data_IF_632758043125
#
_entry.id   IF_632758043125
#
_cell.length_a   1.000
_cell.length_b   1.000
_cell.length_c   1.000
_cell.angle_alpha   90.00
_cell.angle_beta   90.00
_cell.angle_gamma   90.00
#
_symmetry.space_group_name_H-M   'P 1'
#
loop_
_entity.id
_entity.type
_entity.pdbx_description
1 polymer ?
#
# COMPACT_ATOMS: atom_id res chain seq x y z
N UNK A 1 84.13 1.93 -33.64
CA UNK A 1 82.78 1.91 -33.69
C UNK A 1 82.04 0.93 -34.33
N UNK A 2 81.63 -0.19 -33.14
CA UNK A 2 81.11 -1.03 -33.11
C UNK A 2 79.45 -0.66 -32.84
N UNK A 3 78.66 -1.28 -33.68
CA UNK A 3 77.42 -0.58 -33.47
C UNK A 3 76.55 -1.96 -32.70
N UNK A 4 76.45 -1.84 -31.56
CA UNK A 4 75.33 -3.13 -30.72
C UNK A 4 74.14 -2.47 -31.44
N UNK A 5 73.62 -3.55 -31.73
CA UNK A 5 72.02 -4.04 -31.96
C UNK A 5 71.14 -4.42 -30.46
N UNK A 6 69.99 -3.35 -30.58
CA UNK A 6 69.32 -2.83 -29.53
C UNK A 6 68.59 -4.16 -29.38
N UNK A 7 68.01 -4.81 -30.43
CA UNK A 7 67.16 -6.61 -30.05
C UNK A 7 67.90 -7.50 -29.71
N UNK A 8 69.34 -7.84 -29.39
CA UNK A 8 69.61 -9.10 -28.88
C UNK A 8 69.48 -8.54 -27.15
N UNK A 9 69.51 -7.11 -27.11
CA UNK A 9 69.01 -7.35 -25.23
C UNK A 9 67.60 -7.37 -25.16
N UNK A 10 66.81 -7.15 -25.74
CA UNK A 10 65.77 -7.47 -25.06
C UNK A 10 65.11 -8.74 -25.50
N UNK A 11 65.28 -9.65 -25.97
CA UNK A 11 65.28 -11.37 -25.97
C UNK A 11 66.08 -11.70 -24.56
N UNK A 12 67.02 -11.17 -24.05
CA UNK A 12 68.04 -11.65 -22.71
C UNK A 12 66.55 -11.58 -21.15
N UNK A 13 66.17 -9.86 -21.23
CA UNK A 13 65.73 -9.81 -20.77
C UNK A 13 63.94 -10.30 -20.12
N UNK A 14 63.45 -10.90 -21.19
CA UNK A 14 62.45 -11.83 -21.62
C UNK A 14 62.21 -13.54 -21.06
N UNK A 15 63.57 -13.86 -21.08
CA UNK A 15 63.42 -14.82 -20.72
C UNK A 15 64.00 -15.12 -19.15
N UNK A 16 64.63 -14.08 -18.31
CA UNK A 16 65.10 -14.26 -17.17
C UNK A 16 63.44 -13.49 -16.49
N UNK A 17 62.67 -12.70 -16.76
CA UNK A 17 61.22 -13.02 -16.09
C UNK A 17 60.51 -14.39 -16.36
N UNK A 18 60.62 -15.43 -16.99
CA UNK A 18 59.58 -16.25 -17.40
C UNK A 18 59.89 -17.48 -16.03
N UNK A 19 60.86 -17.36 -15.17
CA UNK A 19 61.47 -18.33 -14.63
C UNK A 19 61.70 -17.85 -13.10
N UNK A 20 60.94 -16.77 -12.25
CA UNK A 20 60.76 -16.30 -11.29
C UNK A 20 58.81 -16.22 -10.57
N UNK A 21 58.30 -16.60 -11.56
CA UNK A 21 57.15 -16.80 -10.99
C UNK A 21 56.19 -18.30 -11.19
N UNK A 22 56.80 -19.06 -11.00
CA UNK A 22 56.58 -20.09 -9.72
C UNK A 22 56.17 -20.49 -8.07
N UNK A 23 55.73 -19.27 -8.47
CA UNK A 23 54.81 -18.53 -6.85
C UNK A 23 53.60 -19.13 -6.68
N UNK A 24 53.93 -20.56 -6.45
CA UNK A 24 52.42 -21.22 -5.93
C UNK A 24 51.22 -20.24 -5.48
N UNK A 25 50.76 -19.87 -5.87
CA UNK A 25 49.29 -18.97 -5.56
C UNK A 25 48.45 -20.47 -4.90
N UNK A 26 48.56 -20.60 -3.86
CA UNK A 26 47.45 -21.34 -2.94
C UNK A 26 46.04 -21.45 -3.43
N UNK A 27 45.70 -21.30 -3.99
CA UNK A 27 44.06 -20.66 -4.74
C UNK A 27 43.69 -21.45 -3.29
N UNK A 28 43.19 -20.40 -2.17
CA UNK A 28 42.46 -20.74 -0.75
C UNK A 28 41.34 -21.16 -1.56
N UNK A 29 41.14 -22.63 -1.72
CA UNK A 29 40.27 -23.51 -2.13
C UNK A 29 38.62 -23.22 -1.26
N UNK A 30 38.92 -22.08 -0.20
CA UNK A 30 37.54 -21.39 0.91
C UNK A 30 36.58 -21.06 -0.53
N UNK A 31 35.38 -21.86 -0.46
CA UNK A 31 34.20 -21.38 -1.22
C UNK A 31 34.23 -20.04 -0.53
N UNK A 32 33.90 -18.47 -1.57
CA UNK A 32 33.60 -17.48 -1.59
C UNK A 32 32.35 -17.03 -0.75
N UNK A 33 32.30 -16.49 0.37
CA UNK A 33 30.99 -16.51 0.98
C UNK A 33 29.78 -16.38 0.19
N UNK A 34 28.54 -17.15 0.04
CA UNK A 34 27.59 -16.87 -0.82
C UNK A 34 25.44 -17.18 -0.11
N UNK A 35 25.42 -16.51 -0.51
CA UNK A 35 23.64 -16.64 0.11
C UNK A 35 22.88 -16.93 -0.58
N UNK A 36 21.53 -17.29 -0.98
CA UNK A 36 21.14 -17.51 -1.83
C UNK A 36 18.98 -17.47 -1.24
N UNK A 37 18.35 -16.74 -0.67
CA UNK A 37 17.15 -16.42 -0.73
C UNK A 37 16.05 -17.19 -1.69
N UNK A 38 15.28 -17.62 -0.78
CA UNK A 38 13.94 -18.39 -1.78
C UNK A 38 12.74 -18.02 -0.61
N UNK A 39 11.17 -17.84 -0.67
CA UNK A 39 10.28 -17.40 -0.19
C UNK A 39 9.10 -18.09 -1.06
N UNK A 40 7.92 -18.61 -0.50
CA UNK A 40 6.63 -18.89 -0.75
C UNK A 40 5.76 -17.60 -1.41
N UNK A 41 6.22 -16.99 -0.24
CA UNK A 41 5.41 -15.80 -0.02
C UNK A 41 5.18 -14.68 -0.94
N UNK A 42 4.17 -14.11 -1.39
CA UNK A 42 3.92 -12.82 -2.54
C UNK A 42 4.34 -11.92 -2.12
N UNK A 43 4.24 -11.50 -0.89
CA UNK A 43 4.80 -10.18 -0.38
C UNK A 43 6.55 -10.35 -0.41
N UNK A 44 7.48 -11.27 -0.46
CA UNK A 44 8.54 -11.07 -0.96
C UNK A 44 9.25 -11.00 -1.86
N UNK A 45 9.76 -10.64 -2.35
CA UNK A 45 10.29 -10.35 -3.67
C UNK A 45 11.60 -10.71 -3.61
N UNK A 46 12.82 -11.76 -4.09
CA UNK A 46 13.80 -12.12 -4.56
C UNK A 46 14.66 -11.26 -6.07
N UNK A 47 15.73 -10.94 -5.43
CA UNK A 47 16.82 -10.83 -6.62
C UNK A 47 16.84 -11.75 -7.67
N UNK A 48 17.18 -11.22 -8.75
CA UNK A 48 17.45 -12.61 -9.96
C UNK A 48 18.81 -13.44 -9.50
N UNK A 49 19.70 -12.54 -8.69
CA UNK A 49 20.68 -13.73 -8.11
C UNK A 49 20.34 -14.12 -6.88
N UNK A 50 19.68 -13.67 -6.58
CA UNK A 50 18.94 -14.47 -5.09
C UNK A 50 19.65 -14.29 -3.88
N UNK A 51 20.51 -12.93 -4.11
CA UNK A 51 21.62 -12.75 -3.01
C UNK A 51 20.82 -11.44 -2.07
N UNK A 52 19.28 -11.05 -2.34
CA UNK A 52 18.34 -9.95 -1.56
C UNK A 52 17.33 -10.63 -2.29
N UNK A 53 16.60 -9.58 -0.60
CA UNK A 53 15.28 -9.90 -1.08
C UNK A 53 14.39 -8.51 -0.47
N UNK A 54 13.11 -8.06 -1.21
CA UNK A 54 12.40 -7.15 -0.67
C UNK A 54 10.93 -7.63 0.12
N UNK A 55 10.81 -7.34 0.76
CA UNK A 55 9.46 -7.60 1.76
C UNK A 55 8.28 -5.92 1.54
N UNK A 56 7.34 -6.56 1.10
CA UNK A 56 6.54 -5.28 0.92
C UNK A 56 5.04 -5.74 2.43
N UNK A 57 5.09 -5.07 3.27
CA UNK A 57 4.46 -5.41 3.92
C UNK A 57 3.20 -4.27 4.65
N UNK A 58 1.89 -4.85 5.35
CA UNK A 58 1.01 -4.01 5.78
C UNK A 58 1.33 -3.34 6.74
N UNK A 59 0.59 -2.58 7.75
CA UNK A 59 1.11 -1.71 8.93
C UNK A 59 0.67 -2.88 9.75
N UNK A 60 -0.29 -3.81 9.90
CA UNK A 60 0.12 -4.97 10.88
C UNK A 60 1.33 -5.35 11.12
N UNK A 61 1.14 -5.93 12.57
CA UNK A 61 2.63 -6.62 12.97
C UNK A 61 2.51 -8.11 12.02
N UNK A 62 3.38 -8.60 12.18
CA UNK A 62 3.74 -10.24 10.67
C UNK A 62 4.92 -10.72 10.91
N UNK A 63 4.92 -11.74 10.31
CA UNK A 63 6.24 -12.37 10.53
C UNK A 63 6.04 -13.10 8.69
N UNK A 64 7.23 -13.29 8.15
CA UNK A 64 7.83 -13.54 6.79
C UNK A 64 8.96 -14.41 7.13
N UNK A 65 8.36 -15.75 5.96
CA UNK A 65 9.58 -16.85 6.41
C UNK A 65 10.76 -17.02 5.30
N UNK A 66 11.55 -16.53 5.05
CA UNK A 66 12.32 -17.52 3.82
C UNK A 66 13.50 -18.46 4.14
N UNK A 67 13.50 -18.89 3.36
CA UNK A 67 14.93 -20.17 2.98
C UNK A 67 15.69 -19.73 2.80
N UNK A 68 17.01 -19.84 3.38
CA UNK A 68 18.43 -18.92 3.33
C UNK A 68 19.17 -20.46 2.96
N UNK A 69 19.98 -20.74 1.64
CA UNK A 69 20.77 -21.54 1.38
C UNK A 69 22.43 -20.60 1.52
N UNK A 70 23.20 -21.04 2.15
CA UNK A 70 24.21 -20.57 2.53
C UNK A 70 25.65 -21.52 2.99
N UNK A 71 26.85 -21.03 2.77
CA UNK A 71 28.05 -21.65 2.82
C UNK A 71 29.10 -21.35 4.00
N UNK A 72 28.50 -20.01 4.93
CA UNK A 72 29.13 -20.15 6.27
C UNK A 72 28.02 -19.62 7.26
N UNK A 73 28.96 -19.65 8.70
CA UNK A 73 27.82 -18.98 9.61
C UNK A 73 27.49 -17.29 9.13
N UNK A 74 26.11 -17.73 9.34
CA UNK A 74 25.37 -16.00 9.07
C UNK A 74 25.14 -15.61 10.19
N UNK A 75 24.61 -14.65 10.36
CA UNK A 75 24.23 -13.39 11.32
C UNK A 75 23.46 -12.42 10.77
N UNK A 76 22.18 -12.40 10.92
CA UNK A 76 21.22 -11.00 10.51
C UNK A 76 21.41 -10.34 11.27
N UNK A 77 21.31 -8.94 10.69
CA UNK A 77 21.63 -8.03 11.92
C UNK A 77 20.20 -7.15 11.52
N UNK A 78 19.81 -6.28 12.39
CA UNK A 78 18.15 -5.13 11.73
C UNK A 78 19.01 -3.72 11.99
N UNK A 79 18.69 -3.06 11.49
CA UNK A 79 19.09 -1.62 11.64
C UNK A 79 18.01 -1.06 12.03
N UNK A 80 16.51 -1.62 12.27
CA UNK A 80 15.21 -1.02 13.46
C UNK A 80 14.97 -2.07 14.11
N UNK A 81 14.45 -1.61 15.22
CA UNK A 81 14.07 -2.50 16.83
C UNK A 81 12.76 -3.01 16.22
N UNK A 82 11.74 -2.09 15.21
CA UNK A 82 10.73 -3.16 15.13
C UNK A 82 10.42 -3.96 13.95
N UNK A 83 11.50 -4.31 13.66
CA UNK A 83 11.69 -5.39 12.67
C UNK A 83 12.95 -6.09 13.21
N UNK A 84 12.76 -7.55 13.30
CA UNK A 84 14.08 -8.60 13.89
C UNK A 84 13.82 -9.29 12.83
N UNK A 85 15.04 -9.80 13.07
CA UNK A 85 15.65 -11.55 11.96
C UNK A 85 15.88 -12.78 12.75
N UNK A 86 15.81 -13.89 12.51
CA UNK A 86 15.96 -15.08 13.43
C UNK A 86 16.37 -15.98 12.42
N UNK A 87 17.71 -16.17 12.33
CA UNK A 87 17.83 -17.55 11.52
C UNK A 87 17.96 -19.01 12.74
N UNK A 88 17.87 -20.22 12.35
CA UNK A 88 17.27 -21.47 12.74
C UNK A 88 17.69 -22.06 11.13
N UNK A 89 18.53 -23.06 11.33
CA UNK A 89 19.18 -23.95 10.43
C UNK A 89 19.26 -22.56 8.67
N UNK A 90 18.27 -23.32 7.77
CA UNK A 90 17.85 -22.74 6.40
C UNK A 90 16.73 -21.60 6.69
N UNK A 91 16.32 -21.50 7.93
CA UNK A 91 14.88 -20.80 8.26
C UNK A 91 15.50 -19.54 8.40
N UNK A 92 14.88 -18.77 7.79
CA UNK A 92 15.19 -17.24 8.46
C UNK A 92 13.60 -16.53 8.56
N UNK A 93 13.14 -16.29 9.59
CA UNK A 93 11.96 -15.77 10.02
C UNK A 93 12.03 -14.43 10.38
N UNK A 94 11.45 -13.31 9.75
CA UNK A 94 12.00 -11.75 9.96
C UNK A 94 10.21 -11.57 10.51
N UNK A 95 10.58 -10.83 11.68
CA UNK A 95 8.73 -10.45 12.59
C UNK A 95 9.16 -8.83 12.63
N UNK A 96 7.62 -7.96 12.54
CA UNK A 96 7.68 -6.69 12.19
C UNK A 96 6.49 -6.54 12.97
N UNK A 97 6.80 -5.13 13.75
CA UNK A 97 5.88 -4.38 14.79
C UNK A 97 4.92 -3.67 14.03
N UNK A 98 3.15 -3.75 14.31
CA UNK A 98 2.44 -2.75 14.09
C UNK A 98 2.94 -1.70 14.01
N UNK A 99 2.45 -1.19 12.44
CA UNK A 99 2.98 0.44 12.21
C UNK A 99 1.86 1.44 12.35
N UNK A 100 1.72 2.42 13.69
CA UNK A 100 0.51 3.32 13.56
C UNK A 100 0.82 4.21 12.54
N UNK A 101 2.08 4.76 12.32
CA UNK A 101 2.02 6.59 12.67
C UNK A 101 2.86 6.52 10.82
N UNK A 102 3.86 6.25 10.26
CA UNK A 102 4.11 6.77 8.84
C UNK A 102 4.52 5.69 7.90
N UNK A 103 5.26 5.65 6.59
CA UNK A 103 5.93 4.56 6.11
C UNK A 103 7.11 4.30 6.78
N UNK A 104 7.41 3.23 7.11
CA UNK A 104 8.44 2.83 7.36
C UNK A 104 9.69 1.91 6.43
N UNK A 105 10.90 2.45 6.94
CA UNK A 105 12.03 1.14 6.37
C UNK A 105 12.45 0.74 7.25
N UNK A 106 13.24 -1.31 7.12
CA UNK A 106 14.10 -1.15 7.66
C UNK A 106 15.25 -2.26 6.83
N UNK A 107 16.36 -2.47 7.50
CA UNK A 107 17.12 -3.15 6.47
C UNK A 107 17.36 -4.27 7.25
N UNK A 108 18.04 -5.54 6.87
CA UNK A 108 18.56 -6.62 7.16
C UNK A 108 19.68 -7.14 6.54
N UNK A 109 20.84 -7.03 7.29
CA UNK A 109 22.27 -7.25 6.82
C UNK A 109 22.68 -8.76 7.20
N UNK A 110 23.17 -9.85 6.17
CA UNK A 110 23.41 -11.37 6.11
C UNK A 110 24.68 -11.11 6.47
N UNK A 111 25.30 -11.25 7.69
CA UNK A 111 26.37 -10.92 7.93
C UNK A 111 27.48 -12.58 8.04
N UNK A 112 28.98 -12.08 7.47
CA UNK A 112 30.16 -13.27 7.85
C UNK A 112 31.40 -12.44 8.34
N UNK A 113 31.24 -12.67 9.76
CA UNK A 113 31.91 -11.78 10.26
C UNK A 113 31.70 -10.40 10.35
N UNK A 114 32.57 -9.16 9.63
CA UNK A 114 32.39 -7.94 8.87
C UNK A 114 31.72 -7.98 8.21
N UNK A 115 31.81 -8.81 7.09
CA UNK A 115 30.94 -8.39 5.61
C UNK A 115 29.60 -8.51 5.38
N UNK A 116 28.87 -7.99 4.80
CA UNK A 116 27.14 -8.16 4.22
C UNK A 116 27.61 -8.87 3.29
N UNK A 117 26.81 -10.33 3.21
CA UNK A 117 27.02 -11.30 2.19
C UNK A 117 25.48 -11.07 1.69
N UNK A 118 24.47 -10.82 2.04
CA UNK A 118 23.06 -10.68 1.81
C UNK A 118 22.02 -9.44 2.20
N UNK A 119 21.12 -9.33 1.74
CA UNK A 119 20.39 -7.82 2.07
C UNK A 119 19.08 -8.02 2.20
N UNK A 120 18.08 -8.04 3.23
CA UNK A 120 16.85 -8.04 3.04
C UNK A 120 16.30 -6.43 3.36
N UNK A 121 15.48 -5.62 2.65
CA UNK A 121 14.49 -4.66 2.34
C UNK A 121 13.43 -5.31 3.13
N UNK A 122 12.42 -4.17 4.04
CA UNK A 122 11.45 -3.91 4.45
C UNK A 122 10.72 -2.77 4.10
N UNK A 123 10.01 -3.22 3.51
CA UNK A 123 9.34 -1.61 3.68
C UNK A 123 7.26 -1.86 4.20
N UNK A 124 7.09 -1.48 5.17
CA UNK A 124 6.22 -1.43 6.49
C UNK A 124 5.09 0.17 5.99
N UNK A 125 3.72 -0.39 4.97
CA UNK A 125 2.55 0.43 5.39
C UNK A 125 2.07 1.27 6.23
N UNK A 126 1.27 2.15 6.34
CA UNK A 126 0.83 3.09 7.37
C UNK A 126 -0.82 2.27 7.80
N UNK A 127 -1.28 2.38 8.75
CA UNK A 127 -2.70 2.34 8.96
C UNK A 127 -3.46 3.19 8.27
N UNK A 128 -4.98 2.50 7.68
CA UNK A 128 -5.54 3.33 7.06
C UNK A 128 -6.34 4.65 7.35
N UNK A 129 -6.72 5.90 6.99
CA UNK A 129 -7.38 6.60 7.35
C UNK A 129 -8.50 7.15 6.39
N UNK A 130 -9.62 7.49 6.71
CA UNK A 130 -10.73 7.85 5.95
C UNK A 130 -11.43 8.93 6.71
N UNK A 131 -11.65 10.18 6.06
CA UNK A 131 -12.56 10.91 6.34
C UNK A 131 -13.53 11.57 5.27
N UNK A 132 -14.50 12.07 5.43
CA UNK A 132 -15.62 12.52 4.48
C UNK A 132 -15.79 14.19 5.28
N UNK A 133 -15.95 14.97 3.82
CA UNK A 133 -16.47 16.30 3.57
C UNK A 133 -17.83 16.16 4.18
N UNK A 134 -18.84 15.46 3.87
CA UNK A 134 -20.27 15.40 5.22
C UNK A 134 -20.43 14.18 5.23
N UNK A 135 -21.27 13.85 6.15
CA UNK A 135 -21.60 12.82 6.72
C UNK A 135 -23.45 12.54 6.51
N UNK A 136 -23.61 13.44 5.74
CA UNK A 136 -24.96 13.52 5.56
C UNK A 136 -25.25 13.94 3.88
N UNK A 137 -26.77 13.14 3.38
CA UNK A 137 -27.08 13.92 2.00
C UNK A 137 -28.26 14.25 1.76
N UNK A 138 -28.68 15.10 1.77
CA UNK A 138 -30.61 15.32 1.20
C UNK A 138 -30.92 16.06 0.00
N UNK A 139 -32.29 14.98 -0.23
CA UNK A 139 -32.43 14.74 -1.64
C UNK A 139 -34.15 15.37 -1.47
N UNK A 140 -34.47 16.03 -2.31
CA UNK A 140 -36.13 16.54 -2.81
C UNK A 140 -36.61 15.60 -3.42
N UNK A 141 -37.99 15.24 -3.12
CA UNK A 141 -38.78 14.53 -3.70
C UNK A 141 -38.32 13.96 -5.18
N UNK A 142 -38.05 15.13 -5.95
CA UNK A 142 -37.88 15.42 -7.70
C UNK A 142 -35.98 14.20 -8.05
N UNK A 143 -35.73 13.93 -6.58
CA UNK A 143 -34.12 13.31 -7.01
C UNK A 143 -33.53 14.16 -7.57
N UNK A 144 -32.37 13.34 -8.32
CA UNK A 144 -31.42 14.59 -9.17
C UNK A 144 -30.24 14.06 -8.41
N UNK A 145 -29.10 14.84 -9.00
CA UNK A 145 -27.61 14.93 -8.21
C UNK A 145 -27.63 15.89 -7.07
N UNK A 146 -26.56 15.89 -6.10
CA UNK A 146 -26.09 16.31 -5.15
C UNK A 146 -25.05 17.21 -5.43
N UNK A 147 -24.28 17.81 -4.89
CA UNK A 147 -22.75 18.06 -4.86
C UNK A 147 -22.04 17.30 -4.67
N UNK A 148 -20.89 16.75 -5.07
CA UNK A 148 -20.15 15.57 -4.70
C UNK A 148 -19.47 15.90 -3.03
N UNK A 149 -19.35 14.85 -3.00
CA UNK A 149 -18.70 14.80 -1.50
C UNK A 149 -17.69 14.41 -1.66
N UNK A 150 -16.25 14.90 -0.88
CA UNK A 150 -15.14 15.07 -0.88
C UNK A 150 -14.61 13.54 -0.18
N UNK A 151 -14.05 12.38 -0.38
CA UNK A 151 -13.78 11.35 0.31
C UNK A 151 -11.52 11.21 0.36
N UNK A 152 -11.71 11.93 1.96
CA UNK A 152 -10.10 11.51 2.10
C UNK A 152 -9.74 10.66 2.73
N UNK A 153 -8.52 9.94 1.75
CA UNK A 153 -7.47 8.50 2.76
C UNK A 153 -6.29 8.76 2.51
N UNK A 154 -5.24 7.87 3.16
CA UNK A 154 -3.79 7.85 2.72
C UNK A 154 -4.04 6.27 1.99
N UNK A 155 -4.75 5.82 1.10
CA UNK A 155 -4.40 4.85 0.91
C UNK A 155 -5.56 4.56 -0.34
N UNK A 156 -4.31 4.36 -1.48
CA UNK A 156 -4.85 4.14 -3.27
C UNK A 156 -6.39 4.05 -3.74
N UNK A 157 -6.89 3.61 -2.84
CA UNK A 157 -7.89 2.90 -2.70
C UNK A 157 -9.35 3.15 -1.84
N UNK A 158 -10.37 3.46 -2.36
CA UNK A 158 -11.59 3.52 -1.47
C UNK A 158 -12.91 3.04 -2.46
N UNK A 159 -13.67 2.19 -1.45
CA UNK A 159 -14.82 1.98 -2.14
C UNK A 159 -16.33 2.80 -1.05
N UNK A 160 -17.69 2.63 -2.08
CA UNK A 160 -18.54 3.15 -1.72
C UNK A 160 -20.00 2.18 -1.93
N UNK A 161 -20.87 2.27 -0.96
CA UNK A 161 -21.95 0.69 -1.46
C UNK A 161 -22.88 1.36 -0.49
N UNK A 162 -24.41 1.09 -1.16
CA UNK A 162 -25.29 1.59 -0.61
C UNK A 162 -26.39 0.59 -0.95
N UNK A 163 -27.37 -0.45 0.24
CA UNK A 163 -28.38 -1.30 -0.05
C UNK A 163 -29.71 -0.65 -0.62
N UNK A 164 -29.98 0.60 -0.70
CA UNK A 164 -30.96 1.38 -1.37
C UNK A 164 -31.08 1.46 -2.93
N UNK A 165 -31.76 0.86 -3.33
CA UNK A 165 -32.09 0.96 -5.11
C UNK A 165 -32.47 2.27 -5.32
N UNK A 166 -32.69 3.18 -4.75
CA UNK A 166 -33.14 4.66 -5.20
C UNK A 166 -32.06 5.18 -4.94
N UNK A 167 -30.76 4.61 -4.91
CA UNK A 167 -29.12 6.01 -4.53
C UNK A 167 -28.44 5.27 -5.96
N UNK A 168 -28.20 5.87 -6.84
CA UNK A 168 -26.93 5.62 -7.89
C UNK A 168 -25.79 6.09 -7.54
N UNK A 169 -24.68 5.49 -7.21
CA UNK A 169 -23.38 5.83 -6.08
C UNK A 169 -22.39 6.04 -8.05
N UNK A 170 -21.82 7.05 -7.94
CA UNK A 170 -20.55 7.15 -8.67
C UNK A 170 -19.25 7.62 -8.30
N UNK A 171 -18.08 7.06 -8.65
CA UNK A 171 -17.03 7.40 -8.10
C UNK A 171 -16.16 8.59 -9.49
N UNK A 172 -15.32 9.61 -9.05
CA UNK A 172 -14.51 10.13 -10.05
C UNK A 172 -13.14 10.76 -9.10
N UNK A 173 -12.07 10.24 -8.98
CA UNK A 173 -11.38 10.47 -8.49
C UNK A 173 -11.41 10.51 -6.82
N UNK A 174 -11.36 11.43 -6.10
CA UNK A 174 -11.20 11.35 -4.39
C UNK A 174 -12.82 11.95 -4.54
N UNK A 175 -13.81 12.22 -5.25
CA UNK A 175 -15.08 12.67 -5.23
C UNK A 175 -16.13 11.70 -5.67
N UNK A 176 -17.16 11.65 -4.20
CA UNK A 176 -18.32 10.41 -4.16
C UNK A 176 -19.04 10.95 -4.94
N UNK A 177 -20.19 11.01 -5.68
CA UNK A 177 -21.24 11.51 -6.28
C UNK A 177 -22.47 10.86 -6.10
N UNK A 178 -23.87 10.91 -5.64
CA UNK A 178 -24.83 10.55 -5.33
C UNK A 178 -25.86 11.10 -5.95
N UNK A 179 -26.99 10.32 -6.67
CA UNK A 179 -28.03 10.59 -7.44
C UNK A 179 -29.14 10.25 -6.75
N UNK A 180 -30.62 10.56 -6.69
CA UNK A 180 -31.54 9.43 -6.07
C UNK A 180 -32.40 9.37 -7.41
N UNK A 181 -33.21 8.75 -7.07
CA UNK A 181 -34.27 8.85 -8.03
C UNK A 181 -35.64 9.75 -7.71
N UNK A 182 -36.64 9.45 -8.47
CA UNK A 182 -37.52 10.52 -7.29
C UNK A 182 -38.36 9.31 -6.59
N UNK A 183 -39.30 10.03 -5.30
CA UNK A 183 -39.82 10.11 -4.24
C UNK A 183 -41.23 9.78 -4.77
N UNK A 184 -41.76 9.29 -5.38
CA UNK A 184 -43.12 9.38 -5.61
C UNK A 184 -44.20 8.87 -4.69
N UNK A 185 -43.73 8.33 -3.53
CA UNK A 185 -44.65 7.70 -2.46
C UNK A 185 -44.38 8.81 -0.82
N UNK A 186 -45.79 9.09 -0.54
CA UNK A 186 -46.10 10.01 0.56
C UNK A 186 -45.05 10.11 1.90
N UNK A 187 -43.75 9.61 1.99
CA UNK A 187 -43.14 9.86 3.17
C UNK A 187 -41.69 10.04 2.92
N UNK A 188 -40.79 10.54 4.28
CA UNK A 188 -39.05 10.34 3.74
C UNK A 188 -38.71 9.17 4.00
N UNK A 189 -37.90 8.88 3.04
CA UNK A 189 -37.00 7.65 2.92
C UNK A 189 -35.62 7.44 3.47
N UNK A 190 -35.39 6.92 4.39
CA UNK A 190 -34.12 7.11 4.54
C UNK A 190 -32.89 6.28 4.16
N UNK A 191 -31.64 6.42 3.57
CA UNK A 191 -30.37 5.35 3.06
C UNK A 191 -29.26 5.74 4.30
N UNK A 192 -28.22 4.75 4.28
CA UNK A 192 -27.22 4.78 4.22
C UNK A 192 -25.55 4.20 3.80
N UNK A 193 -25.12 5.27 2.75
CA UNK A 193 -24.27 5.18 1.63
C UNK A 193 -22.89 4.49 3.15
N UNK A 194 -22.52 3.38 2.65
CA UNK A 194 -20.99 3.15 3.71
C UNK A 194 -19.85 3.37 2.49
N UNK A 195 -18.96 4.10 2.87
CA UNK A 195 -17.46 4.13 2.04
C UNK A 195 -16.68 3.56 2.90
N UNK A 196 -15.92 2.46 2.37
CA UNK A 196 -14.86 1.74 2.81
C UNK A 196 -13.35 2.11 2.27
N UNK A 197 -12.00 2.00 2.87
CA UNK A 197 -10.89 1.93 2.80
C UNK A 197 -9.81 0.56 3.74
N UNK A 198 -9.04 0.91 3.03
CA UNK A 198 -8.32 -0.52 3.86
C UNK A 198 -6.84 -0.49 3.08
N UNK A 199 -5.85 -1.66 3.56
CA UNK A 199 -4.60 -2.12 2.98
C UNK A 199 -5.10 -3.66 2.09
N UNK A 200 -4.27 -3.77 1.29
CA UNK A 200 -4.28 -4.88 -0.08
C UNK A 200 -5.22 -6.26 0.70
N UNK A 201 -4.81 -6.68 1.99
CA UNK A 201 -5.33 -7.64 2.63
C UNK A 201 -6.89 -7.58 3.62
N UNK A 202 -6.96 -6.12 3.66
CA UNK A 202 -7.96 -5.97 4.25
C UNK A 202 -8.83 -4.21 3.75
N UNK A 203 -9.59 -4.67 2.37
CA UNK A 203 -10.02 -3.57 1.86
C UNK A 203 -10.97 -2.74 2.24
N UNK A 204 -11.29 -3.08 3.18
CA UNK A 204 -12.55 -2.67 4.03
C UNK A 204 -12.36 -2.47 5.31
N UNK A 205 -11.11 -2.45 5.70
CA UNK A 205 -10.65 -2.39 7.42
C UNK A 205 -11.22 -0.66 7.93
N UNK A 206 -11.27 0.37 7.20
CA UNK A 206 -12.10 1.44 7.83
C UNK A 206 -13.38 2.03 7.15
N UNK A 207 -14.26 2.23 7.85
CA UNK A 207 -15.62 2.80 7.57
C UNK A 207 -15.72 3.69 7.69
N UNK A 208 -16.68 4.89 6.73
CA UNK A 208 -17.24 5.98 6.97
C UNK A 208 -18.89 6.23 6.66
N UNK A 209 -19.75 6.68 7.14
CA UNK A 209 -21.34 6.60 6.78
C UNK A 209 -21.96 7.77 6.21
N UNK A 210 -22.71 7.80 5.39
CA UNK A 210 -23.20 8.95 5.03
C UNK A 210 -24.54 8.54 4.73
N UNK A 211 -25.14 9.34 6.03
CA UNK A 211 -26.95 9.17 6.29
C UNK A 211 -27.57 10.02 4.95
N UNK A 212 -27.90 9.47 3.93
CA UNK A 212 -28.72 10.01 3.55
C UNK A 212 -30.21 10.12 3.43
N UNK A 213 -31.28 10.92 3.39
CA UNK A 213 -32.49 11.27 3.38
C UNK A 213 -33.60 12.16 2.09
N UNK A 214 -34.49 11.27 1.91
CA UNK A 214 -35.53 12.03 0.65
C UNK A 214 -36.62 12.17 0.91
N UNK A 215 -37.07 13.63 1.23
CA UNK A 215 -38.27 14.37 1.11
C UNK A 215 -39.16 13.52 0.75
N UNK A 216 -40.90 13.98 1.11
CA UNK A 216 -41.74 13.67 0.33
C UNK A 216 -42.24 14.00 -0.91
N UNK A 217 -43.32 13.93 -1.68
CA UNK A 217 -43.53 15.03 -2.68
C UNK A 217 -43.98 16.27 -1.87
N UNK A 218 -43.57 17.69 -2.23
CA UNK A 218 -44.26 18.50 -1.82
C UNK A 218 -45.76 18.56 -2.08
N UNK A 219 -46.60 19.27 -1.40
CA UNK A 219 -47.69 19.24 -1.71
C UNK A 219 -48.15 20.98 -2.14
N UNK A 220 -48.10 20.70 -3.42
CA UNK A 220 -48.46 22.36 -3.99
C UNK A 220 -50.00 22.33 -4.10
N UNK A 221 -50.68 23.10 -3.20
CA UNK A 221 -51.98 24.08 -3.52
C UNK A 221 -52.17 24.95 -4.71
N UNK A 222 -52.82 24.60 -5.59
CA UNK A 222 -52.81 25.51 -6.73
C UNK A 222 -54.53 26.31 -6.54
N UNK A 223 -54.73 27.32 -5.59
CA UNK A 223 -55.72 28.05 -5.53
C UNK A 223 -56.17 29.09 -6.85
N UNK A 224 -56.70 28.76 -7.72
CA UNK A 224 -57.85 29.74 -8.97
C UNK A 224 -58.82 30.46 -8.04
N UNK A 225 -57.99 31.66 -7.55
CA UNK A 225 -59.11 33.22 -6.70
C UNK A 225 -59.64 33.61 -8.22
N UNK A 226 -60.99 33.96 -8.19
CA UNK A 226 -61.79 34.66 -8.95
C UNK A 226 -61.19 36.23 -8.65
N UNK A 227 -61.81 37.17 -9.44
CA UNK A 227 -61.37 38.70 -9.98
C UNK A 227 -61.88 39.59 -8.51
N UNK A 228 -60.92 39.58 -7.76
CA UNK A 228 -61.71 40.19 -5.95
C UNK A 228 -62.04 39.07 -4.93
N UNK A 229 -61.76 37.94 -5.37
CA UNK A 229 -61.22 36.99 -4.15
C UNK A 229 -60.69 36.83 -3.01
N UNK A 230 -61.07 36.57 -2.15
CA UNK A 230 -59.84 36.80 -0.79
C UNK A 230 -59.46 35.02 -0.15
N UNK A 231 -58.07 34.71 -0.40
CA UNK A 231 -57.73 33.19 0.19
C UNK A 231 -57.33 33.92 1.57
N UNK A 232 -58.19 33.01 2.66
CA UNK A 232 -57.42 32.87 3.95
C UNK A 232 -56.98 31.70 4.23
N UNK A 233 -55.94 31.20 4.30
CA UNK A 233 -54.88 30.48 4.55
C UNK A 233 -55.07 30.03 6.54
N UNK A 234 -55.63 29.00 6.79
CA UNK A 234 -55.75 28.53 8.15
C UNK A 234 -54.22 28.17 8.22
N UNK A 235 -53.54 29.47 9.42
CA UNK A 235 -52.37 28.85 10.00
C UNK A 235 -52.77 27.90 10.66
N UNK A 236 -53.01 26.97 10.97
CA UNK A 236 -53.68 26.36 12.17
C UNK A 236 -53.25 24.95 11.87
N UNK A 237 -51.95 24.04 12.95
CA UNK A 237 -51.42 22.62 12.54
C UNK A 237 -49.92 22.79 12.79
N UNK A 238 -49.51 22.17 13.73
CA UNK A 238 -48.53 21.48 14.07
C UNK A 238 -48.79 20.37 13.37
N UNK A 239 -47.89 20.02 12.17
CA UNK A 239 -47.97 18.73 11.75
C UNK A 239 -46.62 17.74 12.79
N UNK A 240 -47.13 16.81 13.85
CA UNK A 240 -47.09 16.41 14.11
C UNK A 240 -45.95 15.04 13.71
#
# INVERSE_FOLDING_TARGET
MSNFNPIVMRQFYALLCLLLFSGACSEDDTPNPAVKFSSPDSDVKISQDGTSAAITATHHAGQFVLTMEKNFEAVPESDRSWCTAVLSGDRLTVEIEENAEELRNAAISIMNGESVIGKITVEQGVAPTLSLESNTAEFTNEGGGIDPITVTTNQERWDAACDAGWITISKEGDKLRLTASPNPDGGNRPAVVTVTTGCKDNPAEVSAAINVTQGPPSLILEYTVPAGGKIILPLSGAID
#
